data_IF_995015811449
#
_entry.id   IF_995015811449
#
_cell.length_a   1.000
_cell.length_b   1.000
_cell.length_c   1.000
_cell.angle_alpha   90.00
_cell.angle_beta   90.00
_cell.angle_gamma   90.00
#
_symmetry.space_group_name_H-M   'P 1'
#
loop_
_entity.id
_entity.type
_entity.pdbx_description
1 polymer ?
#
# COMPACT_ATOMS: atom_id res chain seq x y z
N UNK A 1 -9.09 -15.32 14.04
CA UNK A 1 -9.44 -15.15 13.04
C UNK A 1 -7.44 -14.75 12.41
N UNK A 2 -7.16 -16.02 11.85
CA UNK A 2 -6.71 -16.70 11.39
C UNK A 2 -5.05 -16.04 10.41
N UNK A 3 -4.47 -16.94 11.20
CA UNK A 3 -2.76 -16.92 10.61
C UNK A 3 -2.51 -16.74 8.83
N UNK A 4 -3.79 -17.40 8.29
CA UNK A 4 -3.96 -17.92 6.78
C UNK A 4 -4.30 -17.05 6.09
N UNK A 5 -5.10 -15.63 6.28
CA UNK A 5 -4.91 -14.09 5.79
C UNK A 5 -4.13 -13.37 5.99
N UNK A 6 -3.37 -13.72 6.81
CA UNK A 6 -1.91 -12.33 6.85
C UNK A 6 -0.99 -13.29 5.77
N UNK A 7 -1.01 -14.23 5.24
CA UNK A 7 0.04 -14.48 4.07
C UNK A 7 -0.36 -14.63 2.63
N UNK A 8 -1.87 -14.86 2.77
CA UNK A 8 -2.33 -14.24 1.41
C UNK A 8 -2.50 -13.53 1.04
N UNK A 9 -2.77 -12.46 1.94
CA UNK A 9 -2.75 -10.97 1.62
C UNK A 9 -1.26 -10.25 1.67
N UNK A 10 -0.12 -11.09 1.55
CA UNK A 10 1.64 -10.67 1.24
C UNK A 10 1.43 -10.99 0.11
N UNK A 11 0.98 -12.46 -0.38
CA UNK A 11 1.06 -13.02 -1.88
C UNK A 11 0.36 -11.30 -2.79
N UNK A 12 -0.97 -10.86 -2.71
CA UNK A 12 -2.08 -10.18 -3.53
C UNK A 12 -0.91 -8.73 -3.13
N UNK A 13 -0.79 -8.46 -2.05
CA UNK A 13 0.18 -7.53 -2.04
C UNK A 13 1.72 -7.33 -3.12
N UNK A 14 2.19 -8.47 -2.98
CA UNK A 14 3.27 -8.54 -3.58
C UNK A 14 3.16 -7.95 -5.37
N UNK A 15 1.97 -8.61 -5.32
CA UNK A 15 1.36 -9.12 -7.27
C UNK A 15 1.07 -7.18 -7.13
N UNK A 16 0.58 -7.01 -6.38
CA UNK A 16 -0.28 -5.62 -6.83
C UNK A 16 1.02 -4.65 -7.07
N UNK A 17 1.95 -4.46 -5.94
CA UNK A 17 3.01 -3.65 -6.30
C UNK A 17 4.31 -4.07 -7.34
N UNK A 18 4.42 -4.69 -7.86
CA UNK A 18 4.60 -5.80 -9.27
C UNK A 18 3.93 -5.40 -10.41
N UNK A 19 2.36 -4.85 -10.68
CA UNK A 19 1.29 -4.80 -11.04
C UNK A 19 1.75 -2.87 -11.48
N UNK A 20 1.72 -2.53 -10.22
CA UNK A 20 2.00 -0.97 -9.90
C UNK A 20 3.56 -0.33 -10.78
N UNK A 21 4.51 -1.01 -10.56
CA UNK A 21 5.75 -0.94 -11.03
C UNK A 21 5.45 -0.67 -12.87
N UNK A 22 5.07 -1.90 -13.37
CA UNK A 22 4.61 -1.91 -14.63
C UNK A 22 3.66 -1.06 -15.22
N UNK A 23 2.76 -0.55 -14.52
CA UNK A 23 2.09 0.17 -14.93
C UNK A 23 3.02 2.02 -14.86
N UNK A 24 4.03 2.15 -14.46
CA UNK A 24 4.77 3.52 -14.25
C UNK A 24 4.56 3.98 -12.85
N UNK A 25 4.25 3.55 -11.68
CA UNK A 25 4.27 3.75 -10.43
C UNK A 25 5.50 4.31 -9.42
N UNK A 26 5.76 5.24 -8.87
CA UNK A 26 7.35 5.20 -8.70
C UNK A 26 6.85 5.82 -7.46
N UNK A 27 8.30 5.82 -6.34
CA UNK A 27 7.88 5.79 -4.95
C UNK A 27 7.05 5.14 -3.94
N UNK A 28 6.80 3.72 -4.53
CA UNK A 28 6.08 2.71 -4.11
C UNK A 28 6.36 2.56 -2.47
N UNK A 29 5.12 2.31 -1.33
CA UNK A 29 5.50 2.62 -0.43
C UNK A 29 4.86 1.18 -0.07
N UNK A 30 4.74 0.03 1.00
CA UNK A 30 4.04 -1.19 0.96
C UNK A 30 4.80 -1.91 1.74
N UNK A 31 3.88 -3.03 2.71
CA UNK A 31 4.57 -3.64 4.02
C UNK A 31 4.92 -4.69 3.41
N UNK A 32 6.05 -4.98 2.54
CA UNK A 32 6.46 -5.69 1.67
C UNK A 32 7.56 -5.76 1.57
N UNK A 33 8.50 -7.14 1.24
CA UNK A 33 9.96 -7.10 1.25
C UNK A 33 10.29 -6.34 0.11
N UNK A 34 11.76 -5.37 0.46
CA UNK A 34 12.33 -4.19 -0.46
C UNK A 34 11.59 -3.41 -0.86
N UNK A 35 10.60 -2.36 -0.11
CA UNK A 35 9.82 -1.27 0.12
C UNK A 35 9.66 -0.71 1.44
N UNK A 36 9.34 0.47 0.90
CA UNK A 36 8.75 1.17 3.01
C UNK A 36 7.64 0.89 3.44
N UNK A 37 7.65 1.36 4.51
CA UNK A 37 6.32 0.47 4.51
C UNK A 37 5.50 2.29 4.80
N UNK A 38 4.17 2.17 4.16
CA UNK A 38 3.45 3.42 4.05
C UNK A 38 3.00 4.06 5.54
N UNK A 39 3.08 5.52 5.39
CA UNK A 39 2.79 6.08 6.94
C UNK A 39 1.10 6.21 6.73
N UNK A 40 0.98 6.04 8.19
CA UNK A 40 -0.63 6.71 8.65
C UNK A 40 -0.88 8.04 8.62
N UNK A 41 -2.14 8.39 8.20
CA UNK A 41 -2.46 9.51 8.09
C UNK A 41 -3.79 9.72 8.74
N UNK A 42 -3.97 11.06 9.14
CA UNK A 42 -4.97 11.01 10.24
C UNK A 42 -6.50 11.91 9.19
N UNK A 43 -7.30 10.88 9.13
CA UNK A 43 -8.55 11.66 8.22
C UNK A 43 -9.21 12.62 8.86
N UNK A 44 -9.20 13.84 7.90
CA UNK A 44 -9.37 15.51 8.13
C UNK A 44 -10.72 15.29 8.54
N UNK A 45 -10.88 16.17 9.93
CA UNK A 45 -12.08 16.11 10.82
C UNK A 45 -12.47 14.71 11.14
N UNK A 46 -11.84 14.23 11.79
CA UNK A 46 -11.63 12.69 12.38
C UNK A 46 -10.83 12.34 13.00
N UNK A 47 -11.18 11.60 14.02
CA UNK A 47 -10.07 11.02 15.16
C UNK A 47 -9.65 9.77 14.47
N UNK A 48 -9.80 9.40 13.41
CA UNK A 48 -10.09 7.78 12.93
C UNK A 48 -8.31 8.16 11.90
N UNK A 49 -7.56 7.04 12.27
CA UNK A 49 -6.15 6.93 11.79
C UNK A 49 -6.32 6.23 10.63
N UNK A 50 -5.55 6.45 9.25
CA UNK A 50 -5.89 5.21 8.01
C UNK A 50 -4.90 4.71 7.77
N UNK A 51 -4.14 3.76 7.67
CA UNK A 51 -2.66 3.35 6.96
C UNK A 51 -3.23 2.58 5.43
N UNK A 52 -3.07 3.24 4.64
CA UNK A 52 -3.13 2.32 3.41
C UNK A 52 -2.12 1.14 3.23
N UNK A 53 -2.87 0.44 2.43
CA UNK A 53 -1.38 -1.08 2.26
C UNK A 53 -0.49 -0.79 1.21
N UNK A 54 -1.14 0.34 0.07
CA UNK A 54 0.10 0.49 -0.99
C UNK A 54 0.14 2.04 -1.12
N UNK A 55 0.96 3.04 -0.72
CA UNK A 55 1.32 4.16 -1.55
C UNK A 55 2.06 4.18 -2.26
N UNK A 56 1.87 4.85 -3.55
CA UNK A 56 2.24 5.27 -4.83
C UNK A 56 2.31 6.48 -6.08
N UNK A 57 3.19 6.92 -6.66
CA UNK A 57 3.54 8.49 -6.70
C UNK A 57 2.64 7.96 -8.90
N UNK A 58 2.53 8.60 -9.48
CA UNK A 58 2.09 8.14 -10.77
C UNK A 58 1.96 9.83 -11.60
N UNK A 59 2.91 10.04 -12.50
CA UNK A 59 2.55 11.29 -13.12
C UNK A 59 2.48 12.33 -12.16
N UNK A 60 2.89 12.59 -10.73
CA UNK A 60 3.22 13.53 -9.99
C UNK A 60 1.56 13.82 -8.98
N UNK A 61 1.05 12.83 -9.29
CA UNK A 61 -0.02 12.70 -8.26
C UNK A 61 0.09 11.33 -7.65
N UNK A 62 -0.18 11.19 -6.18
CA UNK A 62 0.16 10.24 -5.15
C UNK A 62 -1.56 9.67 -4.83
N UNK A 63 -1.23 7.97 -4.92
CA UNK A 63 -2.43 7.83 -4.77
C UNK A 63 -2.33 6.56 -3.44
N UNK A 64 -3.31 6.60 -3.09
CA UNK A 64 -3.42 5.09 -2.03
C UNK A 64 -4.32 3.99 -2.40
N UNK A 65 -3.95 2.96 -2.07
CA UNK A 65 -4.95 1.47 -2.44
C UNK A 65 -5.07 0.84 -1.20
N UNK A 66 -6.13 0.13 -0.84
CA UNK A 66 -6.38 -0.69 -0.12
C UNK A 66 -7.16 -2.02 -0.82
N UNK A 67 -6.42 -3.33 -0.16
CA UNK A 67 -6.27 -4.75 -0.51
C UNK A 67 -6.56 -5.23 0.16
#
# INVERSE_FOLDING_TARGET
>A
MVQSERDENKEILKESVAYLENRGFEHIQADVDGYETPKSYHKKDSDVVITPDIVADRAGIKHYFEI
#
